data_IF_837241850684
#
_entry.id   IF_837241850684
#
_cell.length_a   1.000
_cell.length_b   1.000
_cell.length_c   1.000
_cell.angle_alpha   90.00
_cell.angle_beta   90.00
_cell.angle_gamma   90.00
#
_symmetry.space_group_name_H-M   'P 1'
#
loop_
_entity.id
_entity.type
_entity.pdbx_description
1 polymer ?
#
# COMPACT_ATOMS: atom_id res chain seq x y z
N UNK A 1 17.47 -32.03 -22.81
CA UNK A 1 15.82 -31.78 -21.98
C UNK A 1 15.62 -32.23 -20.67
N UNK A 2 17.04 -33.79 -20.44
CA UNK A 2 16.38 -33.98 -18.93
C UNK A 2 17.41 -33.65 -18.07
N UNK A 3 18.90 -32.90 -18.70
CA UNK A 3 19.23 -31.86 -17.64
C UNK A 3 18.84 -30.63 -16.94
N UNK A 4 17.64 -30.11 -17.79
CA UNK A 4 17.00 -28.92 -17.32
C UNK A 4 16.23 -29.17 -16.17
N UNK A 5 15.22 -30.19 -16.56
CA UNK A 5 14.22 -30.65 -15.78
C UNK A 5 14.64 -30.94 -14.18
N UNK A 6 16.25 -31.65 -14.20
CA UNK A 6 16.44 -32.15 -13.16
C UNK A 6 16.72 -30.91 -12.33
N UNK A 7 17.41 -29.89 -13.09
CA UNK A 7 17.89 -28.28 -12.18
C UNK A 7 17.19 -27.61 -11.93
N UNK A 8 16.13 -27.63 -12.59
CA UNK A 8 14.75 -26.95 -12.41
C UNK A 8 14.54 -27.17 -11.13
N UNK A 9 13.92 -29.18 -11.25
CA UNK A 9 13.43 -29.59 -9.99
C UNK A 9 14.20 -29.57 -8.74
N UNK A 10 15.60 -29.67 -8.87
CA UNK A 10 16.55 -29.51 -7.49
C UNK A 10 16.18 -28.18 -7.02
N UNK A 11 15.91 -27.27 -7.92
CA UNK A 11 15.93 -25.75 -7.61
C UNK A 11 14.67 -25.87 -6.69
N UNK A 12 13.23 -25.83 -7.70
CA UNK A 12 12.25 -26.14 -6.67
C UNK A 12 11.99 -26.41 -5.21
N UNK A 13 12.53 -28.36 -5.36
CA UNK A 13 12.96 -28.89 -3.98
C UNK A 13 13.75 -28.32 -2.83
N UNK A 14 14.79 -27.95 -3.25
CA UNK A 14 15.52 -26.71 -2.71
C UNK A 14 15.03 -25.49 -1.30
N UNK A 15 14.12 -24.78 -2.51
CA UNK A 15 13.27 -23.42 -2.15
C UNK A 15 12.19 -24.13 -1.50
N UNK A 16 11.70 -24.91 -1.76
CA UNK A 16 10.57 -25.61 -0.68
C UNK A 16 11.07 -25.92 0.92
N UNK A 17 12.29 -26.66 0.64
CA UNK A 17 12.84 -26.98 1.61
C UNK A 17 13.09 -25.76 3.06
N UNK A 18 13.92 -25.00 2.27
CA UNK A 18 14.75 -23.69 2.38
C UNK A 18 12.93 -22.82 3.32
N UNK A 19 12.17 -23.10 2.19
CA UNK A 19 10.24 -22.24 2.91
C UNK A 19 10.08 -23.19 4.00
N UNK A 20 10.06 -24.49 4.47
CA UNK A 20 9.77 -25.26 5.21
C UNK A 20 10.89 -25.15 6.83
N UNK A 21 11.76 -25.49 6.38
CA UNK A 21 12.99 -24.53 7.38
C UNK A 21 12.39 -23.48 8.07
N UNK A 22 12.65 -22.58 7.55
CA UNK A 22 12.01 -21.04 7.68
C UNK A 22 10.41 -20.72 8.42
N UNK A 23 9.73 -21.81 8.02
CA UNK A 23 8.16 -21.76 9.01
C UNK A 23 8.59 -22.75 10.08
N UNK A 24 9.32 -23.56 10.31
CA UNK A 24 9.16 -24.18 11.49
C UNK A 24 10.34 -23.48 12.31
N UNK A 25 11.12 -22.64 12.08
CA UNK A 25 12.52 -21.33 12.41
C UNK A 25 11.21 -20.31 13.65
N UNK A 26 10.30 -19.80 12.53
CA UNK A 26 9.03 -19.05 12.46
C UNK A 26 8.27 -19.75 13.63
N UNK A 27 7.69 -20.87 13.85
CA UNK A 27 6.60 -21.01 14.77
C UNK A 27 8.11 -21.33 15.90
N UNK A 28 9.03 -21.81 16.19
CA UNK A 28 10.23 -21.71 17.56
C UNK A 28 10.06 -20.34 17.78
N UNK A 29 10.51 -19.43 16.67
CA UNK A 29 11.04 -18.23 17.35
C UNK A 29 9.78 -16.92 17.60
N UNK A 30 8.54 -17.76 17.46
CA UNK A 30 7.31 -16.83 17.09
C UNK A 30 7.26 -15.93 19.04
N UNK A 31 7.79 -14.19 18.83
CA UNK A 31 7.49 -13.49 19.73
C UNK A 31 6.33 -12.90 19.76
N UNK A 32 5.47 -12.32 20.90
CA UNK A 32 4.60 -12.17 21.09
C UNK A 32 4.78 -10.80 21.45
N UNK A 33 4.51 -9.85 20.44
CA UNK A 33 5.15 -8.38 20.27
C UNK A 33 3.78 -7.41 20.38
N UNK A 34 3.72 -6.60 21.26
CA UNK A 34 2.76 -5.43 20.79
C UNK A 34 3.11 -4.72 19.38
N UNK A 35 2.12 -4.36 18.37
CA UNK A 35 2.14 -3.75 17.08
C UNK A 35 2.59 -2.50 17.03
N UNK A 36 2.83 -2.13 16.40
CA UNK A 36 3.49 -0.47 16.09
C UNK A 36 2.11 0.43 16.36
N UNK A 37 1.12 0.27 15.85
CA UNK A 37 -0.37 0.68 15.84
C UNK A 37 -1.22 -0.13 16.16
N UNK A 38 -1.95 0.21 16.92
CA UNK A 38 -2.83 -0.64 17.60
C UNK A 38 -4.00 -0.82 16.53
N UNK A 39 -4.82 -2.08 16.63
CA UNK A 39 -6.13 -2.31 16.19
C UNK A 39 -7.06 -0.96 15.98
N UNK A 40 -7.27 -0.42 16.92
CA UNK A 40 -8.54 0.51 16.66
C UNK A 40 -7.92 1.59 15.99
N UNK A 41 -6.36 1.86 15.53
CA UNK A 41 -5.83 2.85 15.34
C UNK A 41 -5.64 2.67 13.39
N UNK A 42 -5.99 1.12 13.15
CA UNK A 42 -6.06 0.58 11.93
C UNK A 42 -7.40 1.37 10.96
N UNK A 43 -7.42 1.43 9.60
CA UNK A 43 -8.56 2.25 8.52
C UNK A 43 -9.13 0.80 8.61
N UNK A 44 -10.66 1.70 8.73
CA UNK A 44 -11.81 0.87 8.78
C UNK A 44 -11.76 0.25 7.10
N UNK A 45 -11.88 -0.57 6.35
CA UNK A 45 -11.51 -0.94 5.03
C UNK A 45 -12.54 -1.85 4.43
N UNK A 46 -13.69 -1.20 3.30
CA UNK A 46 -14.64 -1.91 2.50
C UNK A 46 -14.01 -2.63 1.55
N UNK A 47 -13.96 -3.64 1.05
CA UNK A 47 -13.55 -3.75 -0.20
C UNK A 47 -14.41 -3.75 -1.37
N UNK A 48 -13.90 -3.44 -2.74
CA UNK A 48 -14.39 -3.46 -3.43
C UNK A 48 -14.79 -4.12 -4.56
N UNK A 49 -15.80 -4.39 -5.12
CA UNK A 49 -15.98 -5.80 -5.75
C UNK A 49 -14.94 -5.57 -6.73
N UNK A 50 -14.24 -6.48 -7.49
CA UNK A 50 -14.18 -7.01 -9.14
C UNK A 50 -14.89 -7.22 -9.70
N UNK A 51 -15.14 -6.68 -11.11
CA UNK A 51 -16.40 -6.83 -12.07
C UNK A 51 -16.16 -8.44 -12.86
N UNK A 52 -15.39 -9.14 -12.24
CA UNK A 52 -14.74 -10.57 -13.12
C UNK A 52 -16.07 -11.41 -13.61
N UNK A 53 -17.13 -11.44 -13.15
CA UNK A 53 -18.43 -12.62 -13.69
C UNK A 53 -18.91 -11.75 -14.97
N UNK A 54 -19.32 -10.55 -14.98
CA UNK A 54 -19.70 -10.20 -15.84
C UNK A 54 -19.03 -9.18 -17.37
N UNK A 55 -17.69 -9.70 -17.13
CA UNK A 55 -16.99 -9.62 -18.46
C UNK A 55 -17.21 -10.21 -19.56
N UNK A 56 -17.62 -9.55 -20.82
CA UNK A 56 -18.25 -10.37 -22.59
C UNK A 56 -17.57 -11.37 -22.65
N UNK A 57 -16.05 -11.64 -22.49
CA UNK A 57 -15.64 -13.06 -23.25
C UNK A 57 -14.25 -13.47 -21.78
N UNK A 58 -14.58 -14.53 -22.06
CA UNK A 58 -13.36 -15.63 -21.26
C UNK A 58 -11.63 -15.16 -21.66
N UNK A 59 -11.23 -14.07 -22.38
CA UNK A 59 -10.02 -13.58 -22.71
C UNK A 59 -10.02 -12.12 -21.54
N UNK A 60 -11.59 -11.37 -21.28
CA UNK A 60 -11.59 -9.95 -21.00
C UNK A 60 -11.64 -10.64 -19.28
N UNK A 61 -12.13 -11.77 -18.89
CA UNK A 61 -11.84 -12.94 -17.57
C UNK A 61 -10.56 -13.14 -17.44
N UNK A 62 -9.61 -13.15 -18.08
CA UNK A 62 -8.10 -13.64 -18.34
C UNK A 62 -7.48 -12.35 -17.75
N UNK A 63 -7.71 -11.74 -18.61
CA UNK A 63 -7.25 -10.35 -18.40
C UNK A 63 -7.58 -9.63 -17.16
N UNK A 64 -8.44 -9.55 -16.50
CA UNK A 64 -9.10 -9.04 -15.39
C UNK A 64 -8.35 -9.97 -14.22
N UNK A 65 -8.44 -11.12 -13.95
CA UNK A 65 -7.77 -12.01 -13.63
C UNK A 65 -6.09 -11.69 -13.64
N UNK A 66 -5.37 -11.63 -14.31
CA UNK A 66 -3.96 -11.51 -14.60
C UNK A 66 -3.56 -9.66 -14.41
N UNK A 67 -4.58 -8.36 -14.70
CA UNK A 67 -3.98 -7.39 -14.14
C UNK A 67 -5.05 -6.36 -13.03
N UNK A 68 -6.35 -7.42 -12.48
CA UNK A 68 -7.25 -6.11 -12.24
C UNK A 68 -6.81 -6.11 -10.77
N UNK A 69 -6.58 -5.21 -9.83
CA UNK A 69 -6.09 -5.24 -7.96
C UNK A 69 -7.41 -4.89 -7.54
N UNK A 70 -7.55 -5.29 -6.42
CA UNK A 70 -9.17 -4.97 -5.68
C UNK A 70 -8.37 -3.84 -4.88
N UNK A 71 -9.59 -2.87 -5.10
CA UNK A 71 -9.28 -1.33 -4.56
C UNK A 71 -10.29 -1.66 -3.12
N UNK A 72 -9.93 -0.50 -2.24
CA UNK A 72 -10.40 -0.52 -1.28
C UNK A 72 -10.94 1.02 -1.05
N UNK A 73 -12.08 0.42 -0.05
CA UNK A 73 -12.66 2.04 0.08
C UNK A 73 -12.70 2.31 2.02
N UNK A 74 -12.55 3.17 2.09
CA UNK A 74 -12.23 4.04 3.75
C UNK A 74 -13.95 4.01 3.91
N UNK A 75 -14.10 3.34 4.97
CA UNK A 75 -15.32 3.30 5.91
C UNK A 75 -16.02 4.58 6.84
N UNK A 76 -15.10 5.25 7.06
CA UNK A 76 -14.65 6.16 8.36
C UNK A 76 -13.53 7.21 7.43
N UNK A 77 -13.47 8.36 8.16
CA UNK A 77 -12.43 9.64 8.24
C UNK A 77 -11.44 8.43 9.03
N UNK A 78 -10.01 8.94 8.63
CA UNK A 78 -8.84 7.75 8.92
C UNK A 78 -8.08 9.08 9.56
N UNK A 79 -7.26 8.91 10.75
CA UNK A 79 -6.51 9.85 11.67
C UNK A 79 -5.15 8.85 11.65
N UNK A 80 -4.78 9.76 11.16
CA UNK A 80 -3.20 8.98 11.69
C UNK A 80 -1.89 10.18 11.95
N UNK A 81 -1.19 10.12 12.84
CA UNK A 81 0.00 10.47 14.02
C UNK A 81 0.86 10.42 13.26
N UNK A 82 1.95 11.43 12.41
CA UNK A 82 3.27 10.62 12.28
C UNK A 82 3.83 11.01 13.65
N UNK A 83 5.33 10.70 13.29
CA UNK A 83 6.61 10.66 14.79
C UNK A 83 6.68 12.15 15.22
N UNK A 84 6.55 13.16 14.18
CA UNK A 84 6.96 14.22 14.11
C UNK A 84 5.54 15.39 14.87
N UNK A 85 4.73 14.39 15.43
CA UNK A 85 3.10 14.70 16.14
C UNK A 85 2.58 15.45 14.90
N UNK A 86 2.43 15.42 13.96
CA UNK A 86 1.78 15.98 12.75
C UNK A 86 0.37 15.26 12.42
N UNK A 87 -0.75 15.55 12.87
CA UNK A 87 -1.98 14.47 12.88
C UNK A 87 -2.20 14.39 10.84
N UNK A 88 -2.29 13.43 10.63
CA UNK A 88 -3.20 12.93 9.41
C UNK A 88 -4.39 13.01 9.04
N UNK A 89 -5.13 13.14 8.09
CA UNK A 89 -6.13 12.99 8.07
C UNK A 89 -6.95 12.84 6.55
N UNK A 90 -7.26 10.97 6.21
CA UNK A 90 -8.17 10.80 5.05
C UNK A 90 -9.58 10.43 5.19
N UNK A 91 -10.15 11.41 4.26
CA UNK A 91 -11.48 11.66 4.46
C UNK A 91 -12.62 10.17 4.01
N UNK A 92 -13.46 9.73 4.63
CA UNK A 92 -14.43 8.59 4.41
C UNK A 92 -14.33 8.58 2.83
N UNK A 93 -14.88 7.22 2.45
CA UNK A 93 -14.96 7.11 0.92
C UNK A 93 -13.69 7.49 -0.26
N UNK A 94 -12.93 7.68 0.46
CA UNK A 94 -11.36 7.46 -0.51
C UNK A 94 -11.12 6.20 -1.02
N UNK A 95 -10.84 5.36 -2.21
CA UNK A 95 -10.22 4.65 -3.22
C UNK A 95 -9.24 4.59 -3.07
N UNK A 96 -8.50 3.48 -2.88
CA UNK A 96 -6.73 3.10 -3.00
C UNK A 96 -6.75 1.31 -3.24
N UNK A 97 -5.61 1.49 -4.06
CA UNK A 97 -5.61 -0.06 -3.92
C UNK A 97 -3.58 -0.85 -3.71
N UNK A 98 -3.26 0.08 -2.29
CA UNK A 98 -2.37 0.44 -1.68
C UNK A 98 -0.93 0.19 -2.19
N UNK A 99 -0.71 1.40 -3.11
CA UNK A 99 0.22 1.75 -3.62
C UNK A 99 0.65 1.09 -4.92
N UNK A 100 1.08 1.82 -6.03
CA UNK A 100 1.66 1.33 -7.56
C UNK A 100 2.70 0.50 -7.46
N UNK A 101 3.15 -0.43 -7.01
CA UNK A 101 3.99 -1.44 -7.04
C UNK A 101 4.08 -2.77 -7.87
N UNK A 102 4.24 -2.90 -8.53
CA UNK A 102 4.52 -3.82 -10.07
C UNK A 102 4.30 -5.40 -9.41
N UNK A 103 3.21 -6.10 -9.85
CA UNK A 103 2.62 -7.56 -9.60
C UNK A 103 3.76 -8.22 -9.38
N UNK A 104 4.83 -8.36 -9.71
CA UNK A 104 6.18 -9.86 -9.73
C UNK A 104 6.80 -9.20 -8.62
N UNK A 105 6.69 -7.88 -7.84
CA UNK A 105 7.43 -7.99 -6.62
C UNK A 105 6.43 -8.20 -5.38
N UNK A 106 5.28 -8.36 -5.81
CA UNK A 106 4.33 -8.09 -4.93
C UNK A 106 4.15 -9.64 -3.56
N UNK A 107 5.28 -10.55 -4.25
CA UNK A 107 5.86 -11.89 -3.26
C UNK A 107 6.30 -11.07 -1.99
N UNK A 108 7.27 -10.19 -2.14
CA UNK A 108 8.08 -9.85 -1.39
C UNK A 108 7.35 -8.46 -1.00
N UNK A 109 6.76 -7.44 -1.55
CA UNK A 109 6.18 -6.35 -1.32
C UNK A 109 4.70 -6.23 -1.10
N UNK A 110 4.37 -7.07 -0.34
CA UNK A 110 2.68 -6.99 -0.32
C UNK A 110 1.95 -5.67 0.44
N UNK A 111 1.38 -5.12 -0.95
CA UNK A 111 0.44 -3.80 -1.10
C UNK A 111 -0.31 -3.53 0.27
N UNK A 112 -0.87 -4.63 0.63
CA UNK A 112 -2.19 -5.00 1.69
C UNK A 112 -1.52 -5.41 3.30
N UNK A 113 -0.60 -6.22 2.78
CA UNK A 113 0.37 -6.60 4.51
C UNK A 113 0.58 -5.61 5.33
N UNK A 114 2.45 -5.52 5.21
CA UNK A 114 3.31 -4.36 5.69
C UNK A 114 3.33 -2.88 5.28
N UNK A 115 2.96 -2.83 3.51
CA UNK A 115 2.80 -1.39 3.03
C UNK A 115 1.38 -0.79 3.09
N UNK A 116 0.26 -1.60 3.73
CA UNK A 116 -0.97 -1.17 3.91
C UNK A 116 -0.96 0.44 4.06
N UNK A 117 -0.49 0.89 5.54
CA UNK A 117 -0.70 2.01 6.05
C UNK A 117 0.28 3.16 5.26
N UNK A 118 1.83 2.76 4.52
CA UNK A 118 2.64 4.27 4.07
C UNK A 118 2.03 3.80 2.83
N UNK A 119 0.83 2.59 1.32
CA UNK A 119 0.11 2.77 0.59
C UNK A 119 -0.82 3.77 0.44
N UNK A 120 -1.69 3.54 1.74
CA UNK A 120 -2.90 4.51 1.57
C UNK A 120 -2.67 5.96 1.42
N UNK A 121 -1.72 6.22 2.56
CA UNK A 121 -1.20 7.74 2.71
C UNK A 121 -1.04 7.89 1.24
N UNK A 122 0.35 7.46 0.96
CA UNK A 122 0.97 7.63 -0.93
C UNK A 122 -0.35 7.49 -1.80
N UNK A 123 -0.83 7.07 -1.84
CA UNK A 123 -2.05 6.91 -2.84
C UNK A 123 -3.29 8.00 -2.96
N UNK A 124 -3.16 8.39 -1.59
CA UNK A 124 -3.64 9.86 -1.43
C UNK A 124 -3.26 10.80 -1.74
N UNK A 125 -2.12 11.23 -1.31
CA UNK A 125 -0.72 11.97 -1.39
C UNK A 125 -0.62 12.40 -2.98
N UNK A 126 -0.76 11.09 -3.76
CA UNK A 126 -0.29 11.33 -5.62
C UNK A 126 -1.46 11.41 -6.03
N UNK A 127 -2.98 10.70 -5.63
CA UNK A 127 -4.00 11.41 -6.21
C UNK A 127 -4.31 13.10 -6.35
N UNK A 128 -4.42 13.66 -4.92
CA UNK A 128 -4.75 15.07 -4.54
C UNK A 128 -3.16 15.96 -4.60
N UNK A 129 -1.92 15.80 -4.45
CA UNK A 129 -0.83 16.30 -4.42
C UNK A 129 -1.03 17.34 -2.99
N UNK A 130 -1.84 16.47 -1.97
CA UNK A 130 -1.54 17.05 -0.73
C UNK A 130 -2.78 15.75 0.19
N UNK A 131 -2.25 16.08 1.22
CA UNK A 131 -3.35 14.97 2.10
C UNK A 131 -3.70 16.42 3.26
N UNK A 132 -4.95 15.72 4.41
CA UNK A 132 -5.44 17.03 5.15
C UNK A 132 -4.44 16.53 6.77
N UNK A 133 -4.33 17.87 7.34
CA UNK A 133 -4.04 17.14 8.59
C UNK A 133 -4.84 18.81 9.37
N UNK A 134 -4.95 17.58 10.57
CA UNK A 134 -5.82 18.02 11.69
C UNK A 134 -4.25 18.96 12.44
N UNK A 135 -5.11 20.43 12.89
CA UNK A 135 -4.09 21.56 13.84
C UNK A 135 -4.31 21.12 15.11
N UNK A 136 -3.92 21.44 16.20
CA UNK A 136 -4.09 21.30 18.16
C UNK A 136 -5.66 22.10 17.79
N UNK A 137 -5.73 23.17 17.00
CA UNK A 137 -6.92 23.99 16.89
C UNK A 137 -7.75 23.51 16.75
N UNK A 138 -7.94 22.18 16.48
CA UNK A 138 -8.79 21.25 15.72
C UNK A 138 -9.37 21.59 14.18
N UNK A 139 -8.74 22.52 13.53
CA UNK A 139 -8.56 22.91 12.47
C UNK A 139 -8.07 21.97 11.17
N UNK A 140 -9.08 21.61 10.00
CA UNK A 140 -8.51 20.61 9.12
C UNK A 140 -7.74 21.64 7.80
N UNK A 141 -6.34 21.64 7.97
CA UNK A 141 -5.81 22.41 6.52
C UNK A 141 -5.00 21.20 5.47
N UNK A 142 -5.02 21.83 4.22
CA UNK A 142 -3.72 20.93 3.60
C UNK A 142 -2.83 20.86 4.17
N UNK A 143 -2.42 19.84 4.14
CA UNK A 143 -0.60 19.16 4.70
C UNK A 143 0.09 19.02 3.02
N UNK A 144 1.31 20.17 2.90
CA UNK A 144 2.10 19.30 1.78
C UNK A 144 1.29 19.95 0.33
N UNK A 145 0.64 20.25 0.51
CA UNK A 145 -0.11 21.01 -0.88
C UNK A 145 1.37 20.99 -1.88
N UNK A 146 1.01 20.40 -2.64
CA UNK A 146 1.98 20.78 -4.46
C UNK A 146 3.38 20.33 -4.14
N UNK A 147 4.10 20.06 -2.66
CA UNK A 147 5.16 19.45 -2.38
C UNK A 147 5.77 18.48 -3.74
N UNK A 148 4.42 17.63 -4.66
CA UNK A 148 4.67 16.87 -5.71
C UNK A 148 5.52 15.18 -5.70
N UNK A 149 5.49 14.67 -6.24
CA UNK A 149 5.58 13.15 -6.63
C UNK A 149 6.73 12.49 -5.15
N UNK A 150 7.77 13.59 -5.53
CA UNK A 150 9.36 12.65 -4.86
C UNK A 150 8.89 12.93 -2.84
N UNK A 151 8.03 13.80 -2.78
CA UNK A 151 7.79 14.04 -1.39
C UNK A 151 6.96 13.08 -0.37
N UNK A 152 5.98 12.69 -1.80
CA UNK A 152 4.87 11.57 -1.47
C UNK A 152 5.68 9.76 -1.18
N UNK A 153 6.34 9.99 -2.03
CA UNK A 153 7.51 8.51 -2.51
C UNK A 153 8.30 8.53 -0.96
N UNK A 154 9.05 9.78 -0.40
CA UNK A 154 9.87 10.01 0.31
C UNK A 154 8.62 9.54 1.93
N UNK A 155 7.24 10.16 2.10
CA UNK A 155 6.74 9.87 3.08
C UNK A 155 6.46 8.35 3.13
N UNK A 156 6.25 7.78 1.99
CA UNK A 156 5.62 6.11 1.82
C UNK A 156 7.12 6.02 2.36
N UNK A 157 8.03 5.71 1.94
CA UNK A 157 9.53 5.14 2.67
C UNK A 157 9.20 5.61 4.80
N UNK A 158 9.45 6.98 5.12
CA UNK A 158 9.01 7.00 6.45
C UNK A 158 7.96 6.61 7.14
N UNK A 159 6.72 6.68 6.71
CA UNK A 159 6.12 5.64 7.31
C UNK A 159 6.02 3.97 7.43
N UNK A 160 6.37 3.41 6.03
CA UNK A 160 7.16 2.09 5.91
C UNK A 160 7.95 2.33 7.30
N UNK A 161 9.29 2.80 7.30
CA UNK A 161 9.67 2.41 8.04
C UNK A 161 9.47 2.68 9.81
N UNK A 162 8.52 4.07 10.31
CA UNK A 162 7.81 4.01 11.25
C UNK A 162 6.74 2.63 12.06
N UNK A 163 6.16 1.97 10.44
CA UNK A 163 5.26 1.21 10.88
C UNK A 163 5.98 -0.42 11.20
N UNK A 164 6.73 -0.67 10.06
CA UNK A 164 7.33 -1.75 10.01
C UNK A 164 8.91 -2.53 10.47
N UNK A 165 9.66 -1.18 11.06
CA UNK A 165 10.85 -1.21 11.22
C UNK A 165 11.95 -1.85 10.23
N UNK A 166 11.51 -2.32 9.00
CA UNK A 166 12.45 -3.07 8.45
C UNK A 166 13.04 -2.61 6.94
N UNK A 167 14.11 -1.95 7.64
CA UNK A 167 15.09 -0.72 6.52
C UNK A 167 14.92 -1.65 4.82
N UNK A 168 15.18 -2.95 4.29
CA UNK A 168 15.46 -3.22 3.31
C UNK A 168 14.22 -3.36 2.55
N UNK A 169 13.33 -3.64 3.08
CA UNK A 169 11.69 -4.21 2.17
C UNK A 169 11.35 -2.26 2.08
N UNK A 170 11.27 -1.61 3.07
CA UNK A 170 11.15 -0.37 2.61
C UNK A 170 11.97 0.86 2.02
N UNK A 171 12.91 0.48 1.59
CA UNK A 171 13.81 0.85 0.25
C UNK A 171 13.75 0.33 -0.65
N UNK A 172 13.36 -0.66 -0.63
CA UNK A 172 12.96 -1.93 -1.93
C UNK A 172 11.49 -1.07 -2.55
N UNK A 173 10.94 -1.38 -1.89
CA UNK A 173 9.13 -0.78 -1.89
C UNK A 173 9.16 0.65 -2.39
N UNK A 174 10.02 1.58 -1.90
CA UNK A 174 10.10 2.87 -2.12
C UNK A 174 11.00 3.18 -3.74
N UNK A 175 11.97 2.04 -3.48
CA UNK A 175 12.40 2.12 -5.19
C UNK A 175 11.69 1.59 -6.36
N UNK A 176 10.49 1.00 -5.94
CA UNK A 176 9.23 0.22 -6.68
C UNK A 176 8.33 1.83 -7.31
N UNK A 177 7.74 2.52 -6.04
CA UNK A 177 7.14 3.92 -6.88
C UNK A 177 8.02 4.62 -7.07
N UNK A 178 9.27 4.79 -6.84
CA UNK A 178 9.87 5.92 -7.41
C UNK A 178 10.29 5.77 -8.86
N UNK A 179 10.47 4.43 -9.04
CA UNK A 179 10.63 4.05 -10.71
C UNK A 179 8.64 3.74 -11.45
N UNK A 180 8.00 3.22 -10.79
CA UNK A 180 6.48 2.91 -11.20
C UNK A 180 5.54 3.86 -11.32
N UNK A 181 5.87 4.83 -10.49
CA UNK A 181 4.63 6.07 -10.22
C UNK A 181 4.67 6.98 -11.01
N UNK A 182 5.29 7.02 -12.10
CA UNK A 182 5.65 8.70 -12.83
C UNK A 182 4.23 8.39 -13.66
N UNK A 183 3.78 7.43 -14.12
CA UNK A 183 2.89 7.38 -15.35
C UNK A 183 1.37 7.68 -14.32
N UNK A 184 1.01 6.99 -12.90
CA UNK A 184 -0.49 7.61 -11.89
C UNK A 184 -0.33 8.69 -11.76
N UNK A 185 1.14 9.54 -11.32
CA UNK A 185 1.20 10.79 -11.17
C UNK A 185 0.89 11.53 -12.54
N UNK A 186 1.53 11.17 -13.11
CA UNK A 186 1.18 12.02 -14.13
C UNK A 186 -0.94 12.05 -14.99
N UNK A 187 -1.41 10.88 -14.71
CA UNK A 187 -2.66 10.79 -15.17
C UNK A 187 -3.54 11.46 -14.11
N UNK A 188 -3.41 11.33 -13.11
CA UNK A 188 -3.71 12.25 -11.73
C UNK A 188 -3.77 13.94 -12.23
N UNK A 189 -2.76 14.35 -12.39
CA UNK A 189 -2.14 16.04 -12.58
C UNK A 189 -3.18 16.15 -14.11
N UNK A 190 -3.57 15.00 -15.12
CA UNK A 190 -4.44 15.27 -16.00
C UNK A 190 -5.76 15.24 -15.58
N UNK A 191 -6.15 14.55 -14.74
CA UNK A 191 -7.75 14.62 -14.31
C UNK A 191 -8.00 16.08 -13.72
N UNK A 192 -7.27 16.06 -13.03
CA UNK A 192 -6.77 17.59 -11.54
C UNK A 192 -8.54 17.71 -10.46
N UNK A 193 -8.08 16.57 -10.29
CA UNK A 193 -9.28 15.82 -9.28
C UNK A 193 -9.11 17.23 -8.12
N UNK A 194 -9.81 17.56 -7.00
CA UNK A 194 -9.55 18.37 -6.00
C UNK A 194 -9.96 17.18 -4.74
N UNK A 195 -9.05 17.76 -3.74
CA UNK A 195 -9.19 16.86 -2.41
C UNK A 195 -10.52 17.43 -1.47
N UNK A 196 -11.26 16.38 -1.05
CA UNK A 196 -12.58 16.45 -0.56
C UNK A 196 -11.98 16.96 1.39
N UNK A 197 -12.66 17.97 1.75
CA UNK A 197 -12.28 17.80 2.61
C UNK A 197 -12.99 17.01 4.09
N UNK A 198 -12.71 16.10 5.12
CA UNK A 198 -13.18 15.51 5.86
C UNK A 198 -14.01 16.09 6.48
N UNK A 199 -15.00 15.71 6.70
CA UNK A 199 -16.52 16.41 7.13
C UNK A 199 -16.14 15.75 8.88
N UNK A 200 -15.97 16.43 9.84
CA UNK A 200 -15.70 15.90 11.65
C UNK A 200 -17.29 15.67 12.22
N UNK A 201 -18.16 15.98 11.40
CA UNK A 201 -19.58 16.59 11.78
C UNK A 201 -20.35 15.07 12.33
N UNK A 202 -19.60 13.66 12.31
CA UNK A 202 -20.41 12.44 12.67
C UNK A 202 -19.22 11.14 13.22
#
# INVERSE_FOLDING_TARGET
MNTIIYWVGLTIILLLAIYIIFYFLYLKLKLEVDPAISTESMPALKPVPIPTKNQKSVVHKLTVFIFEVRTWELVENWHYTLSDGVELVIPKGFRFDGASIPRPFWAILNPIGLLLIPGLLHDYGYKYNQIWQMTPDGEVIPYKKGDGKEYWDNLFKRVGKEVNGFFLVNFIAWLAVALGGSGSWNGHRKENLEAVKPDLSR
#
